data_IF_640607456758
#
_entry.id   IF_640607456758
#
_cell.length_a   1.000
_cell.length_b   1.000
_cell.length_c   1.000
_cell.angle_alpha   90.00
_cell.angle_beta   90.00
_cell.angle_gamma   90.00
#
_symmetry.space_group_name_H-M   'P 1'
#
loop_
_entity.id
_entity.type
_entity.pdbx_description
1 polymer ?
#
# COMPACT_ATOMS: atom_id res chain seq x y z
N UNK A 1 23.41 7.37 29.69
CA UNK A 1 24.53 7.91 28.96
C UNK A 1 25.22 6.44 28.92
N UNK A 2 25.21 5.05 29.62
CA UNK A 2 25.58 3.43 28.84
C UNK A 2 24.46 2.73 28.43
N UNK A 3 23.17 2.86 29.11
CA UNK A 3 21.88 2.66 28.34
C UNK A 3 21.84 2.89 26.90
N UNK A 4 22.06 4.63 27.08
CA UNK A 4 21.72 5.56 25.71
C UNK A 4 22.38 4.99 24.79
N UNK A 5 23.95 4.90 25.08
CA UNK A 5 24.80 4.39 24.17
C UNK A 5 24.70 2.93 23.76
N UNK A 6 24.11 2.05 24.48
CA UNK A 6 23.72 0.27 24.21
C UNK A 6 22.28 0.51 23.02
N UNK A 7 21.48 1.61 23.42
CA UNK A 7 20.47 2.17 22.65
C UNK A 7 20.95 2.61 20.90
N UNK A 8 21.82 3.51 21.35
CA UNK A 8 22.30 3.80 19.94
C UNK A 8 22.82 2.95 18.78
N UNK A 9 23.91 1.46 19.72
CA UNK A 9 24.40 0.17 19.29
C UNK A 9 23.44 -0.27 18.47
N UNK A 10 22.20 -1.13 18.98
CA UNK A 10 21.05 -1.44 19.12
C UNK A 10 20.53 -0.72 17.61
N UNK A 11 20.18 0.58 17.15
CA UNK A 11 19.72 1.53 16.35
C UNK A 11 20.58 0.98 15.15
N UNK A 12 21.95 1.47 15.65
CA UNK A 12 23.01 1.22 14.64
C UNK A 12 23.00 -0.29 13.65
N UNK A 13 22.89 -1.00 14.39
CA UNK A 13 22.50 -2.85 13.82
C UNK A 13 21.26 -2.59 13.07
N UNK A 14 20.34 -2.35 13.37
CA UNK A 14 18.96 -2.14 12.93
C UNK A 14 18.99 -1.75 11.40
N UNK A 15 19.89 -0.50 11.15
CA UNK A 15 19.86 0.61 10.18
C UNK A 15 20.95 0.43 9.42
N UNK A 16 22.21 -0.49 9.15
CA UNK A 16 23.36 -0.93 9.44
C UNK A 16 23.18 -1.10 7.12
N UNK A 17 21.79 -1.58 7.06
CA UNK A 17 21.33 -1.20 5.74
C UNK A 17 21.06 0.20 4.96
N UNK A 18 21.01 1.49 5.53
CA UNK A 18 20.63 1.85 5.05
C UNK A 18 21.72 3.28 5.28
N UNK A 19 21.91 3.72 3.80
CA UNK A 19 23.54 4.36 3.47
C UNK A 19 23.30 5.51 3.91
N UNK A 20 21.79 6.06 3.54
CA UNK A 20 21.21 7.74 3.90
C UNK A 20 21.20 8.17 5.59
N UNK A 21 21.40 6.77 6.14
CA UNK A 21 21.43 7.03 7.79
C UNK A 21 22.80 7.13 8.77
N UNK A 22 22.63 7.96 9.21
CA UNK A 22 24.45 7.87 9.91
C UNK A 22 23.68 7.83 11.96
N UNK A 23 24.59 7.18 12.25
CA UNK A 23 24.57 6.75 13.47
C UNK A 23 26.31 6.49 14.16
N UNK A 24 26.30 7.56 15.06
CA UNK A 24 27.95 7.31 15.34
C UNK A 24 28.41 6.06 16.24
N UNK A 25 29.55 5.55 15.91
CA UNK A 25 30.12 4.75 16.93
C UNK A 25 30.30 5.03 18.50
N UNK A 26 30.29 4.02 19.16
CA UNK A 26 30.41 4.74 20.62
C UNK A 26 31.51 4.33 21.24
N UNK A 27 31.91 4.87 21.95
CA UNK A 27 33.51 4.68 22.16
C UNK A 27 33.55 4.29 23.88
N UNK A 28 33.25 3.08 24.07
CA UNK A 28 32.97 2.02 25.59
C UNK A 28 33.73 3.03 26.06
N UNK A 29 35.10 3.35 25.93
CA UNK A 29 36.76 3.03 26.73
C UNK A 29 36.18 4.30 27.48
N UNK A 30 35.51 5.65 26.88
CA UNK A 30 35.80 6.47 27.42
C UNK A 30 34.18 7.12 27.70
N UNK A 31 33.39 6.26 27.77
CA UNK A 31 31.62 5.80 28.15
C UNK A 31 31.77 5.84 29.97
N UNK A 32 31.14 6.04 30.42
CA UNK A 32 30.39 6.39 31.94
C UNK A 32 29.25 5.97 32.32
N UNK A 33 29.00 5.90 33.83
CA UNK A 33 27.01 6.23 33.86
C UNK A 33 27.16 7.72 33.52
N UNK A 34 27.62 8.65 33.31
CA UNK A 34 27.43 10.11 33.45
C UNK A 34 28.35 10.99 31.98
N UNK A 35 28.83 10.22 31.20
CA UNK A 35 29.21 10.73 30.75
C UNK A 35 29.14 9.60 29.46
N UNK A 36 28.73 10.26 28.19
CA UNK A 36 28.43 9.06 26.84
C UNK A 36 29.55 9.75 25.53
N UNK A 37 30.27 8.87 25.33
CA UNK A 37 31.35 9.55 24.27
C UNK A 37 31.25 8.61 22.87
N UNK A 38 31.27 9.47 21.78
CA UNK A 38 31.30 8.97 20.79
C UNK A 38 31.05 9.70 19.22
N UNK A 39 31.08 9.19 18.07
CA UNK A 39 31.79 9.27 17.00
C UNK A 39 31.66 10.86 16.51
N UNK A 40 32.58 11.64 16.58
CA UNK A 40 32.40 13.24 15.70
C UNK A 40 31.52 13.59 14.97
N UNK A 41 30.17 13.65 14.19
CA UNK A 41 29.35 13.85 13.24
C UNK A 41 29.78 15.05 12.87
N UNK A 42 30.47 15.29 11.58
CA UNK A 42 30.19 16.75 11.05
C UNK A 42 28.90 16.97 10.56
N UNK A 43 27.95 17.93 10.77
CA UNK A 43 26.76 17.97 10.28
C UNK A 43 26.16 19.50 10.61
N UNK A 44 24.85 20.09 9.91
CA UNK A 44 24.28 21.19 10.49
C UNK A 44 22.71 20.49 10.78
N UNK A 45 22.12 21.20 11.92
CA UNK A 45 20.89 20.79 12.46
C UNK A 45 20.44 20.85 11.90
N UNK A 46 18.72 19.79 11.91
CA UNK A 46 17.70 19.93 10.82
C UNK A 46 17.16 21.02 11.16
N UNK A 47 16.63 21.44 11.95
CA UNK A 47 16.18 23.26 12.43
C UNK A 47 16.86 24.61 11.55
N UNK A 48 17.92 23.83 10.75
CA UNK A 48 18.79 25.28 10.36
C UNK A 48 18.49 25.09 8.60
N UNK A 49 17.54 25.49 8.53
CA UNK A 49 17.17 25.16 6.64
C UNK A 49 17.97 25.81 5.84
N UNK A 50 18.06 27.45 6.22
CA UNK A 50 18.98 28.17 4.69
C UNK A 50 20.48 27.62 4.97
N UNK A 51 21.33 27.16 5.86
CA UNK A 51 22.37 26.38 5.87
C UNK A 51 22.22 24.91 5.32
N UNK A 52 21.57 24.65 5.57
CA UNK A 52 21.27 23.25 4.54
C UNK A 52 20.96 23.22 3.18
N UNK A 53 20.21 24.28 2.82
CA UNK A 53 20.07 24.69 1.57
C UNK A 53 21.33 25.28 0.87
N UNK A 54 22.01 26.03 1.70
CA UNK A 54 23.72 26.33 1.51
C UNK A 54 24.89 25.30 0.21
N UNK A 55 24.09 24.28 1.09
CA UNK A 55 25.05 23.39 0.81
C UNK A 55 24.78 22.33 -0.51
N UNK A 56 23.31 23.26 -1.05
CA UNK A 56 22.63 22.03 -2.08
C UNK A 56 21.77 21.19 -1.52
N UNK A 57 21.29 21.04 -0.52
CA UNK A 57 20.57 19.73 0.07
C UNK A 57 19.17 20.10 0.55
N UNK A 58 18.33 19.36 -0.08
CA UNK A 58 16.84 19.72 0.22
C UNK A 58 16.55 19.22 1.87
N UNK A 59 16.26 20.05 2.76
CA UNK A 59 15.28 19.82 3.68
C UNK A 59 14.48 18.62 4.10
N UNK A 60 14.00 18.65 3.19
CA UNK A 60 12.25 18.32 2.71
C UNK A 60 12.98 16.59 2.44
N UNK A 61 13.69 16.46 1.66
CA UNK A 61 15.06 15.23 1.78
C UNK A 61 14.74 14.04 2.77
N UNK A 62 15.61 15.06 4.11
CA UNK A 62 16.23 14.76 5.03
C UNK A 62 15.01 14.19 6.15
N UNK A 63 13.59 14.90 5.75
CA UNK A 63 12.87 15.14 6.58
C UNK A 63 12.00 13.89 6.30
N UNK A 64 11.77 13.30 4.82
CA UNK A 64 11.51 12.43 4.07
C UNK A 64 12.20 11.07 4.80
N UNK A 65 13.67 11.38 4.24
CA UNK A 65 14.12 9.87 5.38
C UNK A 65 14.51 9.81 6.40
N UNK A 66 13.66 11.15 7.84
CA UNK A 66 13.50 10.67 9.37
C UNK A 66 12.32 9.97 9.74
N UNK A 67 11.34 10.26 8.58
CA UNK A 67 10.22 9.82 8.67
C UNK A 67 9.84 8.23 8.21
N UNK A 68 11.11 7.82 6.69
CA UNK A 68 10.99 6.72 6.32
C UNK A 68 11.42 5.32 7.31
N UNK A 69 12.86 5.63 8.32
CA UNK A 69 13.52 5.81 8.98
C UNK A 69 12.50 5.67 10.24
N UNK A 70 11.78 6.36 10.98
CA UNK A 70 10.67 5.74 11.72
C UNK A 70 9.62 5.09 12.04
N UNK A 71 9.09 5.48 10.46
CA UNK A 71 7.92 3.99 9.94
C UNK A 71 8.96 2.67 10.60
N UNK A 72 10.19 2.82 9.86
CA UNK A 72 10.52 1.37 9.58
C UNK A 72 10.78 1.18 10.59
N UNK A 73 11.30 1.82 12.12
CA UNK A 73 11.37 1.46 13.63
C UNK A 73 10.35 0.71 13.89
N UNK A 74 9.02 1.15 13.86
CA UNK A 74 7.64 1.37 14.54
C UNK A 74 7.54 0.01 14.00
N UNK A 75 7.17 -0.12 12.37
CA UNK A 75 6.63 -1.11 12.29
C UNK A 75 7.43 -2.66 11.65
N UNK A 76 8.71 -2.71 11.23
CA UNK A 76 9.35 -3.58 10.97
C UNK A 76 10.08 -4.11 12.50
N UNK A 77 10.85 -3.37 13.06
CA UNK A 77 11.45 -3.66 14.21
C UNK A 77 10.71 -3.74 15.37
N UNK A 78 9.70 -2.35 15.46
CA UNK A 78 9.15 -2.51 17.04
C UNK A 78 10.20 -1.99 17.84
N UNK A 79 11.18 -1.29 17.64
CA UNK A 79 12.22 -0.78 18.28
C UNK A 79 12.80 0.81 17.20
N UNK A 80 12.25 1.73 18.42
CA UNK A 80 11.30 3.20 17.66
C UNK A 80 12.00 4.32 18.70
N UNK A 81 12.40 5.26 17.87
CA UNK A 81 13.14 6.84 18.60
C UNK A 81 11.72 7.43 18.91
N UNK A 82 11.38 7.48 20.14
CA UNK A 82 10.18 8.17 20.50
C UNK A 82 10.43 9.68 20.68
N UNK A 83 11.43 10.36 20.09
CA UNK A 83 11.72 11.74 20.17
C UNK A 83 12.69 12.64 19.59
N UNK A 84 12.69 12.08 18.26
CA UNK A 84 13.61 12.57 17.44
C UNK A 84 13.58 13.65 16.93
N UNK A 85 13.81 14.71 17.98
CA UNK A 85 13.95 15.94 18.46
C UNK A 85 15.01 17.07 17.07
N UNK A 86 14.51 17.81 16.47
CA UNK A 86 15.42 18.57 15.48
C UNK A 86 17.07 18.39 15.44
N UNK A 87 17.18 19.30 17.35
CA UNK A 87 18.19 19.31 17.98
C UNK A 87 19.23 18.52 17.58
N UNK A 88 18.93 17.21 18.04
CA UNK A 88 19.70 15.86 18.18
C UNK A 88 19.89 15.00 16.73
N UNK A 89 19.23 16.03 15.49
CA UNK A 89 19.43 15.42 13.90
C UNK A 89 20.46 16.37 13.35
N UNK A 90 21.18 15.69 12.74
CA UNK A 90 21.94 16.75 11.23
C UNK A 90 22.31 16.44 9.86
N UNK A 91 22.27 17.32 9.36
CA UNK A 91 22.45 16.67 8.02
C UNK A 91 23.97 17.24 7.95
N UNK A 92 24.14 15.32 7.16
CA UNK A 92 26.07 15.38 7.18
C UNK A 92 26.09 16.18 6.02
N UNK A 93 27.37 17.27 5.02
CA UNK A 93 28.00 17.21 3.85
C UNK A 93 27.67 16.29 2.98
N UNK A 94 27.46 14.80 2.94
CA UNK A 94 27.05 14.05 2.31
C UNK A 94 25.76 13.71 1.84
N UNK A 95 24.55 14.17 2.66
CA UNK A 95 23.46 14.23 2.31
C UNK A 95 22.91 13.49 3.54
N UNK A 96 23.39 12.73 4.65
CA UNK A 96 22.89 11.59 5.28
C UNK A 96 21.86 12.47 6.57
N UNK A 97 21.66 11.51 6.90
CA UNK A 97 20.72 11.97 8.26
C UNK A 97 21.25 11.57 9.23
N UNK A 98 22.10 12.22 10.13
CA UNK A 98 22.87 11.57 11.42
C UNK A 98 21.54 11.84 12.67
N UNK A 99 21.66 10.39 14.03
CA UNK A 99 21.17 10.54 14.91
C UNK A 99 22.24 10.75 16.12
N UNK A 100 22.10 11.76 17.05
CA UNK A 100 22.60 11.73 17.94
C UNK A 100 22.56 11.48 19.21
N UNK A 101 20.81 11.68 19.62
CA UNK A 101 20.41 11.01 20.65
C UNK A 101 19.55 9.77 20.43
N UNK A 102 19.82 9.09 21.67
CA UNK A 102 19.17 7.53 22.00
C UNK A 102 18.47 7.75 22.95
N UNK A 103 18.82 8.53 23.92
CA UNK A 103 18.47 8.28 25.45
C UNK A 103 16.67 8.16 25.47
N UNK A 104 15.58 8.12 24.58
CA UNK A 104 14.16 8.18 24.24
C UNK A 104 14.04 7.16 23.38
N UNK A 105 13.91 5.61 23.65
CA UNK A 105 13.81 4.40 22.78
C UNK A 105 12.79 4.13 23.32
N UNK A 106 12.14 3.06 22.42
CA UNK A 106 10.47 2.38 23.16
C UNK A 106 10.43 1.15 22.34
N UNK A 107 9.42 -0.01 23.03
CA UNK A 107 9.74 -1.27 21.87
C UNK A 107 7.87 -1.09 21.81
N UNK A 108 7.75 -1.88 20.38
CA UNK A 108 5.93 -2.10 20.08
C UNK A 108 5.97 -3.54 20.24
N UNK A 109 4.78 -4.54 20.77
CA UNK A 109 4.87 -5.45 20.28
C UNK A 109 4.25 -5.59 18.89
N UNK A 110 4.70 -7.45 18.82
CA UNK A 110 4.92 -7.02 16.82
C UNK A 110 3.31 -7.60 16.41
N UNK A 111 2.58 -8.20 17.30
CA UNK A 111 1.21 -8.09 17.55
C UNK A 111 0.53 -6.45 17.00
N UNK A 112 1.02 -5.89 17.88
CA UNK A 112 -0.08 -4.24 17.54
C UNK A 112 0.88 -3.89 16.71
N UNK A 113 2.35 -4.02 15.85
CA UNK A 113 2.63 -3.42 14.74
C UNK A 113 1.85 -4.11 13.91
N UNK A 114 1.34 -5.41 13.78
CA UNK A 114 0.65 -5.97 12.50
C UNK A 114 -0.83 -5.11 12.96
N UNK A 115 -0.97 -4.91 13.93
CA UNK A 115 -2.74 -3.95 13.95
C UNK A 115 -2.92 -3.18 13.42
N UNK A 116 -1.57 -1.94 13.56
CA UNK A 116 -1.66 -0.81 13.25
C UNK A 116 -1.77 -0.81 11.43
N UNK A 117 -0.88 -1.62 10.70
CA UNK A 117 -1.08 -1.62 9.61
C UNK A 117 -2.46 -2.33 9.03
N UNK A 118 -3.16 -3.09 9.77
CA UNK A 118 -4.33 -3.65 9.53
C UNK A 118 -5.41 -2.37 9.75
N UNK A 119 -5.71 -1.91 10.58
CA UNK A 119 -5.98 -0.75 10.65
C UNK A 119 -6.34 0.69 9.80
N UNK A 120 -4.75 0.80 9.40
CA UNK A 120 -4.70 1.87 7.99
C UNK A 120 -5.26 0.64 6.71
N UNK A 121 -5.18 -0.76 6.41
CA UNK A 121 -5.83 -0.95 5.28
C UNK A 121 -7.12 -1.21 5.55
N UNK A 122 -7.88 -1.19 6.61
CA UNK A 122 -9.44 -0.97 6.90
C UNK A 122 -9.72 0.43 6.63
N UNK A 123 -9.17 1.70 7.22
CA UNK A 123 -9.31 3.04 6.68
C UNK A 123 -8.89 3.03 5.15
N UNK A 124 -8.41 2.89 4.52
CA UNK A 124 -8.45 3.02 3.22
C UNK A 124 -9.50 1.94 2.46
N UNK A 125 -10.09 0.95 3.04
CA UNK A 125 -11.18 0.06 2.11
C UNK A 125 -12.40 0.90 2.73
N UNK A 126 -12.03 1.79 3.29
CA UNK A 126 -13.43 2.70 3.76
C UNK A 126 -14.42 1.37 4.92
N UNK A 127 -13.78 0.26 5.23
CA UNK A 127 -14.68 -1.26 5.99
C UNK A 127 -14.48 -0.35 7.79
N UNK A 128 -15.34 0.13 7.63
CA UNK A 128 -15.27 1.11 9.14
C UNK A 128 -16.15 0.18 9.85
N UNK A 129 -16.36 -1.23 10.13
CA UNK A 129 -16.89 -1.78 10.94
C UNK A 129 -15.49 -2.82 11.17
N UNK A 130 -14.64 -3.42 10.04
CA UNK A 130 -13.61 -4.12 10.74
C UNK A 130 -12.46 -3.05 11.22
N UNK A 131 -12.38 -1.26 10.94
CA UNK A 131 -11.56 -0.81 11.97
C UNK A 131 -12.25 -0.28 12.91
N UNK A 132 -13.37 -0.68 13.35
CA UNK A 132 -13.88 -0.82 14.82
C UNK A 132 -13.22 -1.78 15.61
N UNK A 133 -13.55 -2.85 15.04
CA UNK A 133 -12.91 -4.40 15.69
C UNK A 133 -11.48 -4.14 16.10
N UNK A 134 -10.45 -3.58 15.38
CA UNK A 134 -9.08 -3.40 15.18
C UNK A 134 -8.61 -3.05 16.45
N UNK A 135 -9.83 -2.25 17.13
CA UNK A 135 -9.17 -1.75 18.05
C UNK A 135 -9.04 -2.77 19.81
N UNK A 136 -9.44 -4.01 19.34
CA UNK A 136 -8.97 -5.24 19.73
C UNK A 136 -7.87 -5.67 19.65
N UNK A 137 -7.82 -5.66 18.78
CA UNK A 137 -6.24 -6.05 18.33
C UNK A 137 -5.21 -4.90 18.62
N UNK A 138 -5.70 -3.70 19.32
CA UNK A 138 -5.02 -2.52 19.13
C UNK A 138 -4.61 -2.31 21.11
N UNK A 139 -5.49 -3.31 21.74
CA UNK A 139 -5.79 -3.37 22.92
C UNK A 139 -5.82 -2.12 23.41
N UNK A 140 -6.77 -1.41 22.66
CA UNK A 140 -7.97 -0.43 22.81
C UNK A 140 -8.56 -0.42 23.80
N UNK A 141 -9.81 -1.14 23.50
CA UNK A 141 -11.14 -1.98 24.11
C UNK A 141 -10.91 -3.89 24.41
N UNK A 142 -11.29 -3.81 25.46
CA UNK A 142 -11.62 -5.28 25.47
C UNK A 142 -12.64 -6.15 24.59
N UNK A 143 -12.50 -7.17 24.43
CA UNK A 143 -13.69 -7.83 23.17
C UNK A 143 -14.61 -8.02 23.73
N UNK A 144 -15.51 -7.61 24.98
CA UNK A 144 -17.07 -7.91 25.68
C UNK A 144 -17.25 -6.00 25.20
N UNK A 145 -16.62 -5.21 24.93
CA UNK A 145 -17.33 -3.52 24.23
C UNK A 145 -18.09 -3.77 23.06
N UNK A 146 -19.22 -3.82 22.84
CA UNK A 146 -19.55 -3.60 21.50
C UNK A 146 -19.31 -2.25 20.52
N UNK A 147 -18.61 -2.48 19.91
CA UNK A 147 -17.68 -1.42 19.10
C UNK A 147 -19.05 -0.92 17.97
N UNK A 148 -19.93 -1.30 17.17
CA UNK A 148 -21.20 -1.19 16.62
C UNK A 148 -21.54 0.71 16.74
N UNK A 149 -21.92 1.04 17.30
CA UNK A 149 -21.76 2.37 17.92
C UNK A 149 -20.83 3.47 17.53
N UNK A 150 -19.34 3.26 17.45
CA UNK A 150 -18.12 3.74 17.12
C UNK A 150 -18.07 3.66 15.37
N UNK A 151 -18.84 2.84 14.87
CA UNK A 151 -18.67 2.65 13.14
C UNK A 151 -19.57 4.18 12.55
N UNK A 152 -20.57 4.84 13.07
CA UNK A 152 -20.99 6.05 12.18
C UNK A 152 -20.21 7.46 12.67
N UNK A 153 -19.28 7.17 13.77
CA UNK A 153 -18.29 7.98 14.08
C UNK A 153 -16.84 8.15 13.24
N UNK A 154 -16.73 7.14 13.37
CA UNK A 154 -15.62 6.90 12.56
C UNK A 154 -15.81 6.77 10.91
N UNK A 155 -16.90 6.52 10.40
CA UNK A 155 -17.44 6.69 8.93
C UNK A 155 -17.43 8.66 8.66
N UNK A 156 -18.48 9.45 9.62
CA UNK A 156 -18.51 10.66 9.45
C UNK A 156 -16.85 11.39 9.40
N UNK A 157 -16.13 11.07 10.19
CA UNK A 157 -15.05 11.45 10.83
C UNK A 157 -14.18 11.11 9.43
N UNK A 158 -13.66 9.64 8.99
CA UNK A 158 -12.56 9.56 7.78
C UNK A 158 -13.41 9.53 6.00
N UNK A 159 -14.77 9.53 5.87
CA UNK A 159 -15.22 9.88 4.99
C UNK A 159 -15.31 11.51 4.51
N UNK A 160 -15.33 12.29 5.49
CA UNK A 160 -15.01 13.48 5.68
C UNK A 160 -13.55 14.11 5.23
N UNK A 161 -12.64 13.64 5.75
CA UNK A 161 -10.79 13.34 5.94
C UNK A 161 -10.42 13.04 5.15
N UNK A 162 -11.49 11.82 3.71
CA UNK A 162 -11.13 11.04 2.75
C UNK A 162 -11.52 11.88 1.47
N UNK A 163 -12.75 12.50 1.91
CA UNK A 163 -13.26 13.53 0.42
C UNK A 163 -12.21 14.52 0.57
N UNK A 164 -11.48 14.91 1.36
CA UNK A 164 -9.99 15.68 1.17
C UNK A 164 -9.05 14.11 0.39
N UNK A 165 -8.78 14.64 -0.18
CA UNK A 165 -7.36 13.77 -0.62
C UNK A 165 -6.39 12.75 0.62
N UNK A 166 -6.31 11.98 0.86
CA UNK A 166 -4.97 11.32 1.61
C UNK A 166 -4.48 12.27 2.17
N UNK A 167 -3.72 12.76 1.04
CA UNK A 167 -2.49 13.66 0.86
C UNK A 167 -2.90 15.33 1.42
N UNK A 168 -4.26 15.58 2.34
CA UNK A 168 -4.75 17.13 2.61
C UNK A 168 -4.80 16.43 4.38
N UNK A 169 -4.50 15.29 4.81
CA UNK A 169 -4.40 15.22 6.26
C UNK A 169 -3.08 15.32 6.78
N UNK A 170 -3.42 15.91 8.16
CA UNK A 170 -2.29 16.06 8.72
C UNK A 170 -2.40 14.96 10.35
N UNK A 171 -1.37 14.73 10.95
CA UNK A 171 -1.93 14.02 12.20
C UNK A 171 -2.32 14.07 13.19
N UNK A 172 -2.02 15.66 13.46
CA UNK A 172 -2.63 16.32 14.63
C UNK A 172 -4.20 16.83 14.09
N UNK A 173 -4.92 16.28 13.57
CA UNK A 173 -6.35 16.27 12.70
C UNK A 173 -6.98 15.12 13.31
N UNK A 174 -6.17 13.99 12.55
CA UNK A 174 -6.20 12.55 13.42
C UNK A 174 -6.32 12.55 14.39
N UNK A 175 -5.48 13.00 15.64
CA UNK A 175 -5.41 13.09 16.91
C UNK A 175 -6.95 13.89 17.33
N UNK A 176 -6.80 14.97 16.94
CA UNK A 176 -8.04 15.72 17.62
C UNK A 176 -9.10 14.87 17.47
N UNK A 177 -9.24 14.58 16.18
CA UNK A 177 -10.57 14.17 15.35
C UNK A 177 -11.33 12.79 16.40
N UNK A 178 -9.93 12.41 16.55
CA UNK A 178 -9.92 10.73 17.29
C UNK A 178 -10.13 10.86 18.50
N UNK A 179 -9.99 11.90 19.34
CA UNK A 179 -10.01 12.43 20.47
C UNK A 179 -11.59 12.64 21.10
N UNK A 180 -12.52 12.78 20.11
CA UNK A 180 -13.84 13.03 20.82
C UNK A 180 -14.44 11.21 20.29
N UNK A 181 -14.20 10.77 19.77
CA UNK A 181 -14.47 9.32 19.38
C UNK A 181 -13.95 8.41 20.92
N UNK A 182 -12.64 8.87 21.14
CA UNK A 182 -12.23 8.12 22.74
C UNK A 182 -12.95 8.63 23.67
N UNK A 183 -13.22 10.11 23.72
CA UNK A 183 -13.83 10.46 24.64
C UNK A 183 -15.78 9.54 25.35
N UNK A 184 -16.24 8.59 24.37
CA UNK A 184 -17.44 7.81 24.50
C UNK A 184 -17.37 6.57 24.56
N UNK A 185 -16.22 6.24 24.82
CA UNK A 185 -16.29 4.72 25.03
C UNK A 185 -14.80 4.19 25.70
N UNK A 186 -14.95 3.12 26.54
CA UNK A 186 -13.72 2.60 27.52
C UNK A 186 -12.45 3.10 26.96
N UNK A 187 -11.95 3.55 26.09
CA UNK A 187 -10.22 3.33 25.38
C UNK A 187 -8.97 3.16 26.58
N UNK A 188 -8.93 2.27 26.49
CA UNK A 188 -7.31 2.10 27.55
C UNK A 188 -5.88 2.16 26.42
N UNK A 189 -5.59 3.08 26.19
CA UNK A 189 -4.22 3.47 24.67
C UNK A 189 -3.28 3.07 26.11
N UNK A 190 -2.66 1.99 25.44
CA UNK A 190 -1.10 1.47 25.96
C UNK A 190 -0.47 2.47 25.80
N UNK A 191 0.90 2.76 27.04
CA UNK A 191 1.71 3.76 26.98
C UNK A 191 2.95 3.95 25.49
N UNK A 192 2.68 2.81 24.76
CA UNK A 192 4.29 3.17 23.84
C UNK A 192 3.01 3.83 22.72
N UNK A 193 2.23 3.85 22.31
CA UNK A 193 0.93 4.04 21.31
C UNK A 193 1.59 5.83 21.48
N UNK A 194 1.11 6.72 23.14
CA UNK A 194 1.63 8.18 22.92
C UNK A 194 3.00 8.25 23.17
N UNK A 195 4.28 7.32 22.63
CA UNK A 195 5.47 7.65 22.51
C UNK A 195 5.42 7.84 21.08
N UNK A 196 4.53 6.68 20.06
CA UNK A 196 4.69 6.64 18.80
C UNK A 196 4.40 7.81 18.50
N UNK A 197 2.64 8.49 18.66
CA UNK A 197 2.22 9.71 18.60
C UNK A 197 3.14 10.56 18.38
N UNK A 198 4.02 11.07 20.13
CA UNK A 198 4.80 11.84 19.98
C UNK A 198 6.01 12.19 19.16
N UNK A 199 6.37 10.69 18.52
CA UNK A 199 7.27 11.07 17.62
C UNK A 199 7.21 11.17 16.25
N UNK A 200 5.88 11.01 16.08
CA UNK A 200 5.01 11.46 14.75
C UNK A 200 4.59 12.65 14.66
N UNK A 201 4.16 13.19 15.47
CA UNK A 201 4.20 14.66 16.04
C UNK A 201 5.27 15.78 15.71
N UNK A 202 6.61 15.39 16.40
CA UNK A 202 7.53 16.01 16.29
C UNK A 202 8.18 16.55 15.10
N UNK A 203 8.04 15.41 14.28
CA UNK A 203 8.18 14.76 12.76
C UNK A 203 7.51 15.80 11.90
N UNK A 204 6.50 15.92 11.64
CA UNK A 204 5.37 16.43 11.16
C UNK A 204 5.86 18.08 11.70
N UNK A 205 5.88 18.44 12.63
CA UNK A 205 5.92 19.50 13.24
C UNK A 205 7.58 20.48 12.45
N UNK A 206 8.43 19.36 12.28
CA UNK A 206 9.70 20.02 11.91
C UNK A 206 9.52 19.29 9.95
N UNK A 207 8.54 18.97 9.46
CA UNK A 207 8.45 18.91 8.18
C UNK A 207 7.49 20.54 7.50
N UNK A 208 6.19 20.48 8.61
CA UNK A 208 5.80 21.81 8.05
C UNK A 208 6.63 22.94 8.58
N UNK A 209 7.17 23.08 9.29
CA UNK A 209 8.19 24.23 9.61
C UNK A 209 9.03 24.41 8.20
N UNK A 210 9.75 23.31 7.30
CA UNK A 210 10.41 23.46 6.39
C UNK A 210 9.57 23.36 5.14
N UNK A 211 8.43 23.36 4.74
CA UNK A 211 7.37 23.43 4.04
C UNK A 211 5.83 23.30 4.72
N UNK A 212 5.27 24.10 4.70
CA UNK A 212 3.74 24.27 5.51
C UNK A 212 2.52 23.91 4.50
N UNK A 213 3.16 23.52 3.30
CA UNK A 213 2.30 22.71 2.40
C UNK A 213 2.43 20.89 2.69
N UNK A 214 3.38 20.62 3.27
CA UNK A 214 4.06 19.39 3.44
C UNK A 214 3.18 18.31 4.14
N UNK A 215 2.95 17.20 3.38
CA UNK A 215 1.81 16.28 4.01
C UNK A 215 2.54 15.17 4.18
N UNK A 216 2.55 14.67 5.92
CA UNK A 216 3.49 13.46 6.12
C UNK A 216 2.47 12.53 5.64
N UNK A 217 1.28 12.28 5.77
CA UNK A 217 0.46 10.98 5.49
C UNK A 217 0.47 10.62 4.44
N UNK A 218 1.15 11.86 2.94
CA UNK A 218 1.28 11.01 2.12
C UNK A 218 2.55 10.62 1.83
N UNK A 219 3.44 11.17 2.22
CA UNK A 219 5.31 10.80 2.59
C UNK A 219 5.02 9.69 3.05
N UNK A 220 4.34 9.42 4.14
CA UNK A 220 4.22 7.83 4.74
C UNK A 220 3.58 6.55 3.90
N UNK A 221 2.68 7.07 2.92
CA UNK A 221 1.76 6.23 1.77
C UNK A 221 2.71 5.16 1.29
N UNK A 222 3.81 5.70 0.26
CA UNK A 222 4.90 4.23 -0.23
C UNK A 222 5.10 3.44 0.90
N UNK A 223 5.41 4.07 2.11
CA UNK A 223 5.89 3.13 3.11
C UNK A 223 4.96 1.70 3.32
N UNK A 224 3.77 2.17 3.89
CA UNK A 224 2.79 1.47 3.62
C UNK A 224 2.29 0.59 2.71
N UNK A 225 2.42 0.85 1.56
CA UNK A 225 2.09 0.15 0.11
C UNK A 225 3.14 -0.77 0.33
N UNK A 226 4.57 -0.71 0.23
CA UNK A 226 5.44 -1.50 0.11
C UNK A 226 5.47 -2.60 0.89
N UNK A 227 5.13 -1.93 3.05
CA UNK A 227 4.60 -3.15 3.45
C UNK A 227 3.90 -4.15 3.03
N UNK A 228 2.69 -4.04 2.69
CA UNK A 228 1.49 -4.28 2.60
C UNK A 228 1.84 -5.25 1.63
N UNK A 229 2.37 -5.07 0.39
CA UNK A 229 2.63 -5.72 -0.82
C UNK A 229 4.08 -7.07 -0.27
N UNK A 230 4.83 -6.72 0.33
CA UNK A 230 5.85 -7.62 0.81
C UNK A 230 6.06 -8.06 1.98
N UNK A 231 4.95 -7.73 3.10
CA UNK A 231 5.47 -8.49 4.46
C UNK A 231 4.42 -10.00 3.94
N UNK A 232 5.28 -10.92 4.60
CA UNK A 232 5.15 -12.17 5.18
C UNK A 232 3.99 -12.76 5.98
N UNK A 233 3.66 -11.68 6.57
CA UNK A 233 2.76 -11.59 8.00
C UNK A 233 1.66 -11.98 7.31
N UNK A 234 1.01 -13.27 7.87
CA UNK A 234 -0.65 -13.82 7.75
C UNK A 234 -1.59 -12.48 7.97
N UNK A 235 -2.04 -11.49 8.90
CA UNK A 235 -2.78 -10.81 9.23
C UNK A 235 -2.67 -9.51 8.14
N UNK A 236 -1.17 -9.49 7.56
CA UNK A 236 -1.08 -8.42 6.66
C UNK A 236 -1.56 -8.73 5.22
N UNK A 237 -1.00 -10.19 4.87
CA UNK A 237 -1.37 -11.03 3.59
C UNK A 237 -3.05 -11.10 3.65
N UNK A 238 -3.58 -11.14 4.59
CA UNK A 238 -5.09 -11.34 4.65
C UNK A 238 -5.85 -10.10 4.53
N UNK A 239 -5.40 -9.09 5.04
CA UNK A 239 -5.89 -7.63 4.73
C UNK A 239 -5.32 -7.02 3.27
N UNK A 240 -4.50 -7.42 2.46
CA UNK A 240 -4.18 -6.80 1.21
C UNK A 240 -5.09 -8.00 0.61
N UNK A 241 -5.24 -9.41 0.71
CA UNK A 241 -6.01 -9.92 0.14
C UNK A 241 -7.49 -9.37 -0.17
N UNK A 242 -8.13 -9.32 0.97
CA UNK A 242 -9.51 -8.39 1.48
C UNK A 242 -9.32 -7.26 0.72
N UNK A 243 -8.44 -6.17 0.99
CA UNK A 243 -8.19 -4.87 -0.50
C UNK A 243 -8.02 -4.74 -1.71
N UNK A 244 -7.43 -6.82 -2.26
CA UNK A 244 -7.49 -6.82 -3.49
C UNK A 244 -8.63 -7.77 -4.24
N UNK A 245 -9.92 -8.14 -3.45
CA UNK A 245 -11.05 -8.84 -3.61
C UNK A 245 -12.36 -8.06 -3.47
N UNK A 246 -12.24 -6.62 -3.05
CA UNK A 246 -13.42 -5.64 -2.72
C UNK A 246 -13.65 -5.01 -4.58
N UNK A 247 -14.54 -4.02 -4.46
CA UNK A 247 -14.77 -3.12 -5.89
C UNK A 247 -13.88 -2.20 -5.85
N UNK A 248 -13.02 -2.20 -7.11
CA UNK A 248 -12.73 -1.12 -7.35
C UNK A 248 -10.57 -1.47 -7.30
N UNK A 249 -10.93 -2.77 -7.25
CA UNK A 249 -9.54 -3.79 -6.93
C UNK A 249 -8.23 -3.43 -7.73
N UNK A 250 -8.62 -3.20 -9.36
CA UNK A 250 -7.16 -3.01 -10.06
C UNK A 250 -6.86 -1.30 -9.87
N UNK A 251 -7.65 -0.80 -9.42
CA UNK A 251 -7.11 0.49 -9.48
C UNK A 251 -6.21 0.58 -8.29
N UNK A 252 -6.43 0.04 -6.71
CA UNK A 252 -5.99 0.08 -5.79
C UNK A 252 -4.25 -0.50 -5.66
N UNK A 253 -4.50 -1.84 -6.62
CA UNK A 253 -3.56 -2.88 -6.66
C UNK A 253 -2.22 -1.43 -7.50
N UNK A 254 -2.53 -0.89 -8.68
CA UNK A 254 -2.37 0.43 -9.83
C UNK A 254 -1.47 1.04 -8.67
N UNK A 255 -2.23 1.81 -7.72
CA UNK A 255 -2.01 3.04 -6.40
C UNK A 255 -0.87 2.68 -5.99
N UNK A 256 -0.93 1.12 -5.36
CA UNK A 256 -0.38 0.67 -4.32
C UNK A 256 1.10 0.13 -4.64
N UNK A 257 1.06 -0.41 -6.18
CA UNK A 257 2.23 -0.69 -7.00
C UNK A 257 2.88 0.59 -7.13
N UNK A 258 2.11 2.19 -7.60
CA UNK A 258 3.13 3.41 -8.00
C UNK A 258 3.80 3.39 -6.61
N UNK A 259 2.95 3.47 -5.61
CA UNK A 259 3.49 4.18 -4.63
C UNK A 259 4.39 3.15 -4.00
N UNK A 260 4.31 1.89 -4.03
CA UNK A 260 5.19 1.37 -3.16
C UNK A 260 6.52 1.17 -3.93
N UNK A 261 6.44 1.51 -5.22
CA UNK A 261 7.65 1.72 -6.06
C UNK A 261 8.70 3.40 -5.95
N UNK A 262 8.25 4.17 -5.19
CA UNK A 262 8.74 5.24 -4.86
C UNK A 262 9.66 4.95 -3.60
N UNK A 263 9.65 3.96 -2.67
CA UNK A 263 10.31 3.05 -1.77
C UNK A 263 11.35 2.61 -2.46
N UNK A 264 12.67 3.12 -1.81
CA UNK A 264 13.41 2.66 -2.75
C UNK A 264 14.58 0.94 -2.08
N UNK A 265 13.59 0.48 -1.47
CA UNK A 265 13.70 -0.81 -1.16
C UNK A 265 12.76 -1.94 -2.27
N UNK A 266 11.97 -1.29 -2.93
CA UNK A 266 10.63 -1.87 -2.79
C UNK A 266 11.31 -3.04 -4.34
N UNK A 267 10.87 -4.23 -3.82
CA UNK A 267 11.42 -4.87 -5.09
C UNK A 267 9.71 -5.82 -5.99
N UNK A 268 9.53 -6.59 -6.92
CA UNK A 268 8.53 -6.70 -7.70
C UNK A 268 8.37 -8.07 -7.18
N UNK A 269 9.37 -9.10 -6.68
CA UNK A 269 10.04 -10.20 -6.69
C UNK A 269 9.44 -10.70 -5.18
N UNK A 270 9.62 -9.25 -4.39
CA UNK A 270 9.24 -9.63 -2.79
C UNK A 270 7.79 -9.25 -2.29
N UNK A 271 7.17 -8.49 -3.35
CA UNK A 271 5.88 -8.18 -3.74
C UNK A 271 4.52 -9.35 -4.34
N UNK A 272 5.46 -9.91 -5.12
CA UNK A 272 4.49 -11.17 -5.52
C UNK A 272 4.69 -12.70 -4.63
N UNK A 273 6.33 -12.81 -4.23
CA UNK A 273 6.05 -14.06 -3.45
C UNK A 273 5.19 -14.55 -2.25
N UNK A 274 4.35 -13.35 -1.50
CA UNK A 274 3.33 -13.64 -0.40
C UNK A 274 2.25 -14.33 -1.06
N UNK A 275 1.88 -13.67 -2.04
CA UNK A 275 0.40 -14.01 -2.82
C UNK A 275 1.04 -14.90 -3.47
N UNK A 276 2.06 -15.57 -4.29
CA UNK A 276 2.37 -16.59 -4.73
C UNK A 276 2.53 -18.05 -3.95
N UNK A 277 3.42 -17.63 -3.04
CA UNK A 277 2.72 -18.98 -1.80
C UNK A 277 1.34 -19.29 -1.48
N UNK A 278 0.99 -18.46 -1.54
CA UNK A 278 -0.68 -18.58 -0.72
C UNK A 278 -1.65 -19.08 -1.48
N UNK A 279 -1.01 -18.75 -2.96
CA UNK A 279 -2.30 -19.15 -4.40
C UNK A 279 -1.84 -20.70 -4.06
N UNK A 280 -0.75 -20.78 -4.11
CA UNK A 280 0.08 -22.38 -4.61
C UNK A 280 0.21 -23.24 -3.13
N UNK A 281 -0.10 -22.60 -2.31
CA UNK A 281 -0.27 -23.60 -0.99
C UNK A 281 -1.68 -24.15 -0.64
N UNK A 282 -1.67 -25.13 0.30
CA UNK A 282 -2.92 -25.74 0.69
C UNK A 282 -3.90 -24.97 0.64
N UNK A 283 -3.89 -23.65 2.10
CA UNK A 283 -4.90 -22.88 2.40
C UNK A 283 -5.47 -21.91 1.55
N UNK A 284 -4.69 -21.85 -0.03
CA UNK A 284 -5.11 -20.35 -0.84
C UNK A 284 -6.16 -21.43 -1.44
N UNK A 285 -7.46 -21.77 -1.00
CA UNK A 285 -8.53 -22.50 -1.97
C UNK A 285 -9.76 -21.03 -2.16
N UNK A 286 -9.80 -20.26 -1.24
CA UNK A 286 -10.47 -19.21 -1.35
C UNK A 286 -10.06 -18.42 -2.95
N UNK A 287 -8.63 -17.81 -2.19
CA UNK A 287 -7.40 -17.34 -3.07
C UNK A 287 -7.65 -17.55 -4.57
N UNK A 288 -7.55 -18.99 -4.39
CA UNK A 288 -7.56 -19.60 -5.88
C UNK A 288 -8.92 -19.59 -6.82
N UNK A 289 -10.28 -19.66 -5.97
CA UNK A 289 -11.28 -19.11 -6.78
C UNK A 289 -11.46 -17.77 -7.19
N UNK A 290 -11.14 -16.93 -6.05
CA UNK A 290 -11.38 -15.36 -6.61
C UNK A 290 -10.27 -15.14 -7.46
N UNK A 291 -8.98 -15.61 -7.80
CA UNK A 291 -8.30 -15.41 -8.81
C UNK A 291 -8.47 -16.26 -10.16
N UNK A 292 -9.30 -17.35 -10.04
CA UNK A 292 -9.87 -18.19 -11.14
C UNK A 292 -11.21 -16.88 -12.08
N UNK A 293 -12.06 -16.32 -10.95
CA UNK A 293 -12.78 -15.37 -11.25
C UNK A 293 -12.43 -14.36 -12.40
N UNK A 294 -10.89 -13.78 -11.53
CA UNK A 294 -10.93 -12.41 -12.21
C UNK A 294 -9.97 -12.63 -13.75
N UNK A 295 -9.40 -14.00 -13.59
CA UNK A 295 -8.68 -14.71 -14.56
C UNK A 295 -9.12 -14.53 -16.08
N UNK A 296 -10.51 -15.34 -15.67
CA UNK A 296 -11.69 -15.06 -16.96
C UNK A 296 -12.00 -13.74 -16.98
N UNK A 297 -12.27 -13.14 -16.52
CA UNK A 297 -12.53 -11.32 -16.52
C UNK A 297 -11.54 -11.05 -17.90
N UNK A 298 -10.26 -11.01 -17.26
CA UNK A 298 -9.08 -10.28 -17.73
C UNK A 298 -8.69 -10.90 -19.08
N UNK A 299 -9.04 -12.35 -18.94
CA UNK A 299 -8.95 -12.75 -20.56
C UNK A 299 -10.17 -12.59 -21.53
N UNK A 300 -11.50 -12.86 -21.03
CA UNK A 300 -12.26 -12.02 -21.45
C UNK A 300 -12.09 -10.66 -22.33
N UNK A 301 -11.29 -9.92 -21.33
CA UNK A 301 -11.01 -8.04 -21.89
C UNK A 301 -9.85 -8.35 -22.84
N UNK A 302 -8.91 -9.57 -22.24
CA UNK A 302 -7.50 -9.58 -23.62
C UNK A 302 -8.44 -9.92 -24.95
N UNK A 303 -9.03 -10.81 -25.10
CA UNK A 303 -9.86 -11.00 -26.57
C UNK A 303 -10.74 -10.29 -27.00
N UNK A 304 -11.59 -9.70 -26.47
CA UNK A 304 -12.43 -8.73 -27.03
C UNK A 304 -11.86 -7.20 -27.28
N UNK A 305 -11.21 -7.08 -26.75
CA UNK A 305 -9.84 -5.62 -27.27
C UNK A 305 -8.79 -6.36 -28.22
N UNK A 306 -8.47 -7.34 -28.29
CA UNK A 306 -8.05 -7.89 -29.56
C UNK A 306 -8.29 -7.74 -31.04
N UNK A 307 -9.98 -8.30 -30.55
CA UNK A 307 -11.12 -8.11 -32.00
C UNK A 307 -11.32 -7.33 -31.69
N UNK A 308 -11.67 -6.30 -31.28
CA UNK A 308 -11.77 -4.75 -31.41
C UNK A 308 -11.00 -3.81 -31.72
N UNK A 309 -9.16 -4.31 -31.87
CA UNK A 309 -8.05 -3.54 -32.26
C UNK A 309 -8.08 -4.06 -33.60
N UNK A 310 -8.50 -5.17 -34.32
CA UNK A 310 -8.39 -5.87 -35.59
C UNK A 310 -9.41 -5.17 -35.92
N UNK A 311 -10.58 -5.14 -35.65
CA UNK A 311 -11.57 -4.53 -36.72
C UNK A 311 -11.08 -3.01 -36.57
N UNK A 312 -11.16 -2.57 -35.76
CA UNK A 312 -11.16 -1.04 -36.12
C UNK A 312 -9.24 -0.67 -36.95
N UNK A 313 -8.41 -1.54 -37.00
CA UNK A 313 -7.56 -1.82 -37.89
C UNK A 313 -7.42 -2.39 -39.25
N UNK A 314 -8.59 -3.04 -39.55
CA UNK A 314 -8.90 -3.74 -40.46
C UNK A 314 -9.31 -2.75 -41.83
N UNK A 315 -8.99 -3.02 -43.07
CA UNK A 315 -9.43 -2.02 -43.98
C UNK A 315 -10.64 -2.01 -44.49
N UNK A 316 -11.84 -1.55 -44.59
CA UNK A 316 -13.33 -0.63 -44.92
C UNK A 316 -13.45 -2.16 -46.07
N UNK A 317 -13.75 -2.79 -46.32
CA UNK A 317 -14.07 -4.11 -46.72
C UNK A 317 -14.09 -4.87 -45.81
N UNK A 318 -12.85 -5.62 -45.43
CA UNK A 318 -13.49 -6.37 -43.94
C UNK A 318 -13.84 -6.14 -42.91
N UNK A 319 -14.38 -4.61 -42.08
CA UNK A 319 -14.91 -4.61 -41.50
C UNK A 319 -16.45 -4.83 -41.77
N UNK A 320 -16.99 -4.13 -43.23
CA UNK A 320 -18.12 -4.95 -44.22
C UNK A 320 -18.39 -6.22 -43.46
N UNK A 321 -17.51 -7.17 -43.51
CA UNK A 321 -17.42 -8.61 -44.03
C UNK A 321 -17.54 -8.94 -42.89
N UNK A 322 -17.45 -8.62 -41.49
CA UNK A 322 -17.22 -8.61 -40.29
C UNK A 322 -18.72 -8.38 -39.63
N UNK A 323 -19.61 -7.42 -40.30
CA UNK A 323 -21.03 -6.58 -39.48
C UNK A 323 -21.78 -7.49 -40.09
N UNK A 324 -21.97 -8.58 -41.62
CA UNK A 324 -22.94 -8.59 -42.48
C UNK A 324 -24.03 -9.59 -41.71
N UNK A 325 -25.02 -9.47 -40.44
CA UNK A 325 -25.56 -9.95 -39.80
C UNK A 325 -26.54 -9.30 -38.59
N UNK A 326 -26.11 -8.35 -38.38
CA UNK A 326 -26.66 -7.47 -37.68
C UNK A 326 -26.38 -6.05 -37.32
N UNK A 327 -27.12 -5.05 -37.68
CA UNK A 327 -26.55 -4.04 -37.55
C UNK A 327 -26.03 -2.77 -36.70
N UNK A 328 -25.86 -4.02 -35.64
CA UNK A 328 -24.77 -3.50 -34.33
C UNK A 328 -23.41 -3.92 -34.71
N UNK A 329 -22.23 -3.66 -34.67
CA UNK A 329 -20.87 -3.74 -34.95
C UNK A 329 -20.11 -5.00 -34.41
N UNK A 330 -19.49 -5.46 -35.29
CA UNK A 330 -18.61 -6.95 -35.23
C UNK A 330 -19.28 -7.89 -33.38
N UNK A 331 -19.51 -6.98 -32.22
CA UNK A 331 -19.82 -7.36 -31.25
C UNK A 331 -21.08 -6.51 -30.88
N UNK A 332 -22.28 -7.09 -30.58
CA UNK A 332 -23.29 -6.40 -30.39
C UNK A 332 -23.28 -5.83 -28.87
N UNK A 333 -22.17 -5.95 -28.04
CA UNK A 333 -22.40 -5.11 -26.77
C UNK A 333 -22.28 -3.62 -26.76
N UNK A 334 -23.07 -3.46 -25.30
CA UNK A 334 -23.18 -1.75 -24.99
C UNK A 334 -22.05 -1.43 -25.11
N UNK A 335 -21.73 -0.13 -25.58
CA UNK A 335 -20.92 1.16 -25.87
C UNK A 335 -19.90 0.98 -24.13
N UNK A 336 -20.74 0.94 -23.37
CA UNK A 336 -20.32 1.41 -22.14
C UNK A 336 -19.91 -0.14 -21.76
N UNK A 337 -20.30 -1.22 -21.80
CA UNK A 337 -19.93 -2.18 -21.57
C UNK A 337 -18.31 -3.10 -22.36
N UNK A 338 -18.26 -2.62 -23.48
CA UNK A 338 -16.90 -1.81 -24.56
C UNK A 338 -15.90 -1.84 -23.93
N UNK A 339 -16.08 -0.26 -23.28
CA UNK A 339 -15.46 0.57 -22.70
C UNK A 339 -14.57 0.22 -21.04
N UNK A 340 -15.50 -0.22 -20.48
CA UNK A 340 -14.97 -0.86 -19.09
C UNK A 340 -14.09 -2.00 -19.28
N UNK A 341 -14.82 -2.89 -20.44
CA UNK A 341 -13.86 -4.14 -20.65
C UNK A 341 -12.17 -3.76 -21.32
N UNK A 342 -12.07 -2.71 -22.09
CA UNK A 342 -10.84 -2.19 -22.30
C UNK A 342 -10.35 -1.43 -21.40
N UNK A 343 -10.67 -0.62 -20.42
CA UNK A 343 -10.39 -0.36 -19.18
C UNK A 343 -9.59 -0.99 -18.47
N UNK A 344 -10.22 -2.04 -18.44
CA UNK A 344 -9.50 -3.51 -17.52
C UNK A 344 -8.35 -4.09 -18.38
N UNK A 345 -9.01 -4.40 -19.37
CA UNK A 345 -7.41 -4.11 -20.43
C UNK A 345 -6.57 -3.34 -20.01
N UNK A 346 -6.23 -2.86 -20.62
CA UNK A 346 -5.40 -1.31 -20.28
C UNK A 346 -4.92 -1.11 -19.01
N UNK A 347 -5.75 -1.39 -17.86
CA UNK A 347 -4.96 -1.43 -16.50
C UNK A 347 -4.19 -2.88 -16.17
N UNK A 348 -4.69 -3.64 -16.45
CA UNK A 348 -3.63 -5.19 -16.39
C UNK A 348 -2.37 -5.13 -17.12
N UNK A 349 -2.20 -4.35 -18.20
CA UNK A 349 -1.15 -4.00 -19.16
C UNK A 349 -0.31 -2.85 -18.26
N UNK A 350 -1.04 -1.71 -17.71
CA UNK A 350 0.20 -0.91 -17.22
C UNK A 350 0.42 -1.62 -15.88
N UNK A 351 -0.07 -2.49 -14.76
CA UNK A 351 0.16 -3.17 -13.95
C UNK A 351 1.26 -4.27 -14.42
N UNK A 352 1.36 -4.72 -15.55
CA UNK A 352 2.09 -5.69 -15.87
C UNK A 352 3.57 -4.77 -16.05
N UNK A 353 3.27 -3.42 -16.97
CA UNK A 353 4.49 -2.85 -16.99
C UNK A 353 5.02 -2.37 -15.71
N UNK A 354 4.21 -1.61 -14.60
CA UNK A 354 4.96 -1.70 -13.17
C UNK A 354 6.33 -2.99 -12.69
N UNK A 355 4.96 -4.18 -13.11
CA UNK A 355 5.74 -4.81 -12.45
C UNK A 355 7.31 -4.88 -13.46
N UNK A 356 6.95 -5.43 -14.71
CA UNK A 356 8.13 -6.02 -15.21
C UNK A 356 9.32 -5.23 -15.12
N UNK A 357 8.75 -3.51 -14.55
CA UNK A 357 10.01 -2.26 -15.15
C UNK A 357 10.90 -2.12 -13.74
N UNK A 358 10.53 -3.16 -12.96
CA UNK A 358 11.11 -3.10 -11.39
C UNK A 358 12.86 -3.83 -12.16
N UNK A 359 13.97 -3.06 -10.46
CA UNK A 359 15.25 -3.37 -11.60
C UNK A 359 15.47 -4.83 -11.18
N UNK A 360 14.77 -6.01 -10.34
CA UNK A 360 15.47 -6.96 -9.80
C UNK A 360 13.95 -8.41 -10.58
N UNK A 361 13.07 -7.78 -11.40
CA UNK A 361 12.04 -8.14 -11.90
C UNK A 361 12.51 -9.41 -12.81
N UNK A 362 12.76 -10.76 -12.62
CA UNK A 362 13.12 -11.87 -12.97
C UNK A 362 11.67 -12.63 -13.96
N UNK A 363 11.09 -12.92 -14.75
CA UNK A 363 9.91 -13.33 -15.29
C UNK A 363 10.09 -15.20 -15.04
N UNK A 364 11.34 -15.80 -14.35
CA UNK A 364 11.41 -16.61 -14.02
C UNK A 364 10.71 -16.95 -12.75
N UNK A 365 10.19 -15.84 -11.66
CA UNK A 365 9.28 -15.90 -10.86
C UNK A 365 7.89 -16.39 -10.97
N UNK A 366 7.46 -16.55 -11.96
CA UNK A 366 6.02 -16.89 -12.94
C UNK A 366 6.28 -18.54 -13.25
N UNK A 367 7.86 -18.85 -12.89
CA UNK A 367 7.59 -20.30 -13.40
C UNK A 367 6.94 -21.70 -12.27
N UNK A 368 6.98 -21.15 -10.98
CA UNK A 368 6.15 -21.85 -9.85
C UNK A 368 4.62 -21.96 -10.59
N UNK A 369 4.06 -20.72 -11.14
CA UNK A 369 2.71 -20.59 -11.81
C UNK A 369 3.12 -22.16 -12.87
N UNK A 370 3.50 -21.51 -13.66
CA UNK A 370 3.24 -22.24 -14.87
C UNK A 370 3.41 -24.27 -14.54
N UNK A 371 5.02 -24.33 -13.24
CA UNK A 371 4.74 -25.79 -13.26
C UNK A 371 3.23 -26.07 -12.40
N UNK A 372 2.89 -25.17 -11.66
CA UNK A 372 1.70 -25.65 -10.89
C UNK A 372 0.49 -26.00 -12.29
N UNK A 373 0.31 -24.63 -13.14
CA UNK A 373 -0.46 -25.27 -13.98
C UNK A 373 -0.40 -26.35 -14.92
N UNK A 374 0.40 -27.11 -14.58
CA UNK A 374 0.97 -28.67 -15.43
C UNK A 374 0.48 -29.34 -14.83
N UNK A 375 0.50 -29.32 -13.12
CA UNK A 375 -0.03 -31.06 -12.60
C UNK A 375 -0.83 -31.09 -12.01
N UNK A 376 -1.76 -31.75 -12.18
CA UNK A 376 -3.30 -31.76 -12.24
C UNK A 376 -3.93 -31.53 -11.89
N UNK A 377 -3.61 -31.00 -10.50
CA UNK A 377 -4.72 -29.50 -9.25
C UNK A 377 -4.55 -28.55 -10.38
N UNK A 378 -3.56 -27.94 -10.88
CA UNK A 378 -3.34 -26.77 -11.49
C UNK A 378 -4.35 -26.97 -13.02
N UNK A 379 -4.00 -28.12 -13.63
CA UNK A 379 -5.03 -28.50 -15.07
C UNK A 379 -6.36 -27.98 -14.63
N UNK A 380 -7.15 -28.52 -13.90
CA UNK A 380 -8.31 -28.42 -12.89
C UNK A 380 -8.51 -26.29 -13.13
N UNK A 381 -7.37 -25.73 -12.59
CA UNK A 381 -7.50 -24.55 -12.30
C UNK A 381 -7.70 -23.61 -13.80
N UNK A 382 -6.08 -24.07 -14.73
CA UNK A 382 -6.76 -23.80 -16.06
C UNK A 382 -8.11 -24.05 -17.02
N UNK A 383 -8.09 -25.39 -16.47
CA UNK A 383 -9.59 -25.61 -17.08
C UNK A 383 -10.87 -25.00 -16.72
N UNK A 384 -10.90 -24.71 -15.40
CA UNK A 384 -11.59 -23.73 -14.94
C UNK A 384 -11.96 -22.05 -15.88
N UNK A 385 -10.79 -21.57 -15.48
CA UNK A 385 -10.59 -20.27 -16.40
C UNK A 385 -11.06 -20.27 -17.89
N UNK A 386 -10.48 -21.68 -18.37
CA UNK A 386 -10.97 -21.76 -19.84
C UNK A 386 -12.52 -22.02 -20.30
N UNK A 387 -12.80 -22.71 -19.05
CA UNK A 387 -13.95 -22.86 -19.26
C UNK A 387 -14.88 -22.33 -19.22
N UNK A 388 -14.41 -20.88 -18.23
CA UNK A 388 -15.07 -19.85 -17.57
C UNK A 388 -15.39 -18.73 -18.63
N UNK A 389 -13.95 -18.43 -19.24
CA UNK A 389 -14.10 -17.57 -20.62
C UNK A 389 -15.47 -18.31 -21.67
N UNK A 390 -15.27 -19.48 -22.09
CA UNK A 390 -15.90 -19.81 -22.56
C UNK A 390 -17.54 -19.89 -22.77
N UNK A 391 -17.58 -19.99 -21.45
CA UNK A 391 -19.09 -19.77 -20.53
C UNK A 391 -19.66 -18.39 -20.84
N UNK A 392 -18.82 -17.52 -20.74
CA UNK A 392 -19.08 -15.70 -20.53
C UNK A 392 -18.72 -15.49 -22.04
N UNK A 393 -18.23 -15.76 -23.04
CA UNK A 393 -18.07 -15.69 -23.97
C UNK A 393 -20.12 -15.99 -24.87
N UNK A 394 -20.11 -17.53 -24.35
CA UNK A 394 -21.25 -18.27 -25.25
C UNK A 394 -22.44 -17.56 -24.54
N UNK A 395 -22.37 -17.27 -23.19
CA UNK A 395 -23.39 -16.37 -22.67
C UNK A 395 -23.73 -15.01 -23.32
N UNK A 396 -22.52 -14.39 -23.89
CA UNK A 396 -22.94 -12.88 -24.63
C UNK A 396 -22.87 -13.05 -25.69
N UNK A 397 -22.64 -14.26 -26.73
CA UNK A 397 -23.06 -14.59 -27.94
C UNK A 397 -24.63 -15.22 -28.13
N UNK A 398 -25.25 -16.08 -26.83
CA UNK A 398 -26.33 -16.05 -26.58
C UNK A 398 -27.40 -14.70 -26.09
N UNK A 399 -26.61 -13.86 -25.60
CA UNK A 399 -27.34 -12.66 -25.24
C UNK A 399 -28.09 -11.76 -26.60
N UNK A 400 -26.81 -12.08 -27.40
CA UNK A 400 -26.36 -10.92 -28.62
C UNK A 400 -28.04 -11.78 -29.84
N UNK A 401 -27.93 -13.27 -29.60
CA UNK A 401 -28.85 -13.85 -30.98
C UNK A 401 -30.46 -13.97 -29.79
N UNK A 402 -30.75 -13.50 -28.29
CA UNK A 402 -31.84 -13.27 -27.68
C UNK A 402 -32.40 -11.91 -27.96
N UNK A 403 -31.43 -10.95 -28.22
CA UNK A 403 -32.20 -9.82 -28.32
C UNK A 403 -32.80 -9.40 -29.98
N UNK A 404 -34.08 -9.33 -30.01
CA UNK A 404 -34.97 -9.04 -30.93
C UNK A 404 -34.76 -7.39 -31.27
N UNK A 405 -34.62 -7.10 -32.79
CA UNK A 405 -34.54 -5.98 -32.90
C UNK A 405 -35.80 -5.65 -32.49
N UNK A 406 -36.20 -4.48 -32.41
CA UNK A 406 -37.02 -3.49 -31.81
C UNK A 406 -37.54 -2.69 -33.42
N UNK A 407 -38.16 -2.97 -33.81
CA UNK A 407 -39.01 -2.49 -35.21
C UNK A 407 -38.96 -1.27 -34.57
N UNK A 408 -38.30 -0.03 -35.68
CA UNK A 408 -38.55 1.38 -35.31
C UNK A 408 -40.55 1.96 -35.45
N UNK A 409 -41.67 2.09 -34.89
CA UNK A 409 -42.46 1.90 -34.79
C UNK A 409 -42.51 3.84 -35.57
N UNK A 410 -42.72 3.13 -37.36
CA UNK A 410 -42.82 4.61 -38.05
C UNK A 410 -44.30 4.82 -37.34
N UNK A 411 -44.72 6.32 -37.21
CA UNK A 411 -45.76 6.88 -36.69
C UNK A 411 -45.68 8.14 -37.47
N UNK A 412 -46.25 8.49 -38.17
CA UNK A 412 -46.23 9.19 -39.19
C UNK A 412 -47.83 9.32 -39.20
N UNK A 413 -48.07 10.80 -38.95
CA UNK A 413 -49.10 11.58 -39.17
C UNK A 413 -49.86 12.59 -37.89
#
# INVERSE_FOLDING_TARGET
CLQEGQNARKFKKLYADKEDILVPDIYWNYTSGKVLTMEWVNGVKLNQQAAIESQGLKVLDLVTTGIQCSLRQLLEYGYFHADPHPGNLLATPEGKLAFLDFGMMSETPEDARSAIVGHVVHMVNRDYEAMARDYYALDFLSTDVDVSPIVPALRDFFDDALNYTVSELNFKTLVDGLGNVLYQYPFNVPAYYALILRSLTVLEGLALYADPNFKVLAASYPYFAKRLLTDPNPYLRDALIELLFKDGRWNRLEDLLIEGRKDRDFSAKDALQPVLRLLLGPDGEELRNLTIKEAVRVTEAIVLGSVADTYNSAPSFIQTLMINGNGNGALAISTADLEATMELRNQVFRIWGLLSSSENFDPALLQPILQVLQQPEGRSLGGRVVGGVTQRLAARLLQQLLRTPTVPTSSSL
#
